data_IF_665466460767
#
_entry.id   IF_665466460767
#
_cell.length_a   1.000
_cell.length_b   1.000
_cell.length_c   1.000
_cell.angle_alpha   90.00
_cell.angle_beta   90.00
_cell.angle_gamma   90.00
#
_symmetry.space_group_name_H-M   'P 1'
#
loop_
_entity.id
_entity.type
_entity.pdbx_description
1 polymer ?
#
# COMPACT_ATOMS: atom_id res chain seq x y z
N UNK A 1 15.47 75.56 -2.76
CA UNK A 1 16.40 75.00 -2.29
C UNK A 1 15.98 73.25 -2.99
N UNK A 2 17.33 73.28 -4.09
CA UNK A 2 18.06 72.38 -4.28
C UNK A 2 17.94 70.92 -3.97
N UNK A 3 17.89 70.64 -5.17
CA UNK A 3 18.74 69.54 -5.95
C UNK A 3 18.83 68.20 -5.79
N UNK A 4 18.49 67.40 -6.67
CA UNK A 4 18.65 66.22 -6.64
C UNK A 4 18.45 65.57 -8.14
N UNK A 5 18.82 65.29 -9.22
CA UNK A 5 18.58 64.09 -10.71
C UNK A 5 19.68 63.56 -10.01
N UNK A 6 20.29 62.05 -10.38
CA UNK A 6 20.95 61.69 -11.41
C UNK A 6 20.44 60.33 -11.99
N UNK A 7 20.29 60.17 -13.60
CA UNK A 7 20.52 58.87 -14.50
C UNK A 7 20.25 57.51 -14.43
N UNK A 8 19.44 57.26 -15.43
CA UNK A 8 19.92 56.40 -16.59
C UNK A 8 20.70 54.70 -16.15
N UNK A 9 20.19 53.76 -16.63
CA UNK A 9 20.55 52.19 -17.40
C UNK A 9 20.35 51.35 -16.77
N UNK A 10 19.88 50.33 -17.44
CA UNK A 10 19.95 49.93 -18.89
C UNK A 10 18.90 49.36 -19.71
N UNK A 11 18.63 48.76 -20.67
CA UNK A 11 17.99 47.55 -21.38
C UNK A 11 18.97 46.49 -21.77
N UNK A 12 18.15 45.26 -21.79
CA UNK A 12 18.07 44.52 -22.78
C UNK A 12 19.19 43.63 -22.65
N UNK A 13 19.03 42.08 -22.04
CA UNK A 13 19.22 41.04 -23.24
C UNK A 13 18.87 39.59 -22.52
N UNK A 14 17.56 38.67 -23.24
CA UNK A 14 17.26 37.37 -23.00
C UNK A 14 18.53 36.37 -23.23
N UNK A 15 17.57 35.08 -22.58
CA UNK A 15 18.17 34.17 -22.50
C UNK A 15 16.81 33.18 -22.12
N UNK A 16 16.04 32.10 -22.79
CA UNK A 16 15.96 31.54 -24.10
C UNK A 16 16.36 29.96 -22.57
N UNK A 17 15.32 28.74 -22.39
CA UNK A 17 15.28 27.73 -22.31
C UNK A 17 16.14 26.76 -21.29
N UNK A 18 15.11 26.75 -20.21
CA UNK A 18 15.08 25.32 -20.18
C UNK A 18 14.26 25.28 -18.46
N UNK A 19 12.70 24.13 -18.89
CA UNK A 19 12.20 23.59 -17.94
C UNK A 19 12.86 22.30 -17.97
N UNK A 20 12.57 21.81 -16.50
CA UNK A 20 13.20 20.48 -16.27
C UNK A 20 11.64 20.36 -16.18
N UNK A 21 11.01 18.89 -17.37
CA UNK A 21 10.07 18.17 -17.00
C UNK A 21 10.58 16.71 -16.15
N UNK A 22 9.53 16.32 -15.50
CA UNK A 22 9.17 15.28 -15.01
C UNK A 22 10.20 14.90 -13.36
N UNK A 23 8.72 14.92 -12.40
CA UNK A 23 7.68 13.76 -13.11
C UNK A 23 7.93 12.73 -12.01
N UNK A 24 7.42 11.86 -10.89
CA UNK A 24 7.43 11.40 -10.14
C UNK A 24 8.09 10.93 -8.70
N UNK A 25 6.91 10.95 -8.16
CA UNK A 25 5.61 10.41 -7.80
C UNK A 25 5.87 9.92 -5.92
N UNK A 26 5.14 10.79 -5.55
CA UNK A 26 4.46 10.18 -3.88
C UNK A 26 5.21 9.16 -3.02
N UNK A 27 6.40 9.53 -2.57
CA UNK A 27 6.85 9.22 -1.59
C UNK A 27 6.39 9.65 -0.27
N UNK A 28 4.37 9.30 -0.14
CA UNK A 28 3.95 9.61 1.11
C UNK A 28 4.20 8.57 2.08
N UNK A 29 5.17 8.82 2.60
CA UNK A 29 5.14 7.35 4.34
C UNK A 29 4.10 8.09 4.48
N UNK A 30 3.66 6.91 4.86
CA UNK A 30 1.54 6.79 5.11
C UNK A 30 1.88 7.62 6.29
N UNK A 31 1.04 8.27 6.44
CA UNK A 31 0.47 9.22 7.64
C UNK A 31 -0.18 8.41 8.73
N UNK A 32 0.82 7.93 10.35
CA UNK A 32 0.17 6.83 11.02
C UNK A 32 -1.12 8.16 11.45
N UNK A 33 -2.29 7.22 10.80
CA UNK A 33 -3.64 7.42 11.70
C UNK A 33 -3.42 7.33 13.02
N UNK A 34 -4.19 8.08 13.89
CA UNK A 34 -4.71 8.16 15.14
C UNK A 34 -5.39 6.31 15.32
N UNK A 35 -5.13 6.17 16.81
CA UNK A 35 -4.92 4.56 17.07
C UNK A 35 -6.46 3.91 17.49
N UNK A 36 -7.15 3.48 16.98
CA UNK A 36 -8.05 2.21 17.34
C UNK A 36 -8.07 1.29 16.25
N UNK A 37 -7.64 1.60 14.84
CA UNK A 37 -7.91 0.76 13.78
C UNK A 37 -7.08 -0.19 13.87
N UNK A 38 -6.91 -1.28 13.34
CA UNK A 38 -5.76 -2.24 12.88
C UNK A 38 -4.99 -2.36 12.01
N UNK A 39 -3.96 -2.07 11.98
CA UNK A 39 -2.93 -1.98 11.17
C UNK A 39 -2.49 -2.66 10.02
N UNK A 40 -2.79 -3.21 9.22
CA UNK A 40 -2.46 -4.80 8.11
C UNK A 40 -1.25 -3.96 7.54
N UNK A 41 -0.42 -4.91 7.68
CA UNK A 41 1.03 -4.44 7.05
C UNK A 41 1.75 -5.57 6.34
N UNK A 42 2.61 -5.56 4.56
CA UNK A 42 2.76 -6.71 4.44
C UNK A 42 4.27 -6.65 5.53
N UNK A 43 4.67 -7.69 5.70
CA UNK A 43 6.40 -7.95 6.47
C UNK A 43 6.44 -8.91 4.92
N UNK A 44 8.01 -8.30 3.65
CA UNK A 44 7.71 -9.31 2.96
C UNK A 44 9.46 -10.43 3.54
N UNK A 45 10.20 -9.41 4.34
CA UNK A 45 11.37 -10.73 5.00
C UNK A 45 11.19 -11.58 5.57
N UNK A 46 9.42 -11.74 6.22
CA UNK A 46 8.91 -13.02 6.81
C UNK A 46 7.69 -13.90 5.94
N UNK A 47 7.70 -13.27 4.27
CA UNK A 47 6.89 -13.55 3.30
C UNK A 47 5.41 -13.67 4.31
N UNK A 48 5.28 -12.91 4.60
CA UNK A 48 3.67 -12.36 5.16
C UNK A 48 2.67 -11.08 5.76
N UNK A 49 1.64 -11.33 5.80
CA UNK A 49 0.63 -10.08 6.09
C UNK A 49 0.55 -9.98 7.85
N UNK A 50 0.61 -9.10 8.53
CA UNK A 50 0.78 -8.99 9.82
C UNK A 50 -0.30 -7.55 10.23
N UNK A 51 -1.29 -7.92 10.78
CA UNK A 51 -2.41 -7.47 11.43
C UNK A 51 -2.32 -6.86 13.03
N UNK A 52 -1.94 -5.54 12.68
CA UNK A 52 -1.16 -4.78 14.26
C UNK A 52 -2.61 -4.64 14.70
N UNK A 53 -2.60 -4.97 16.82
CA UNK A 53 -3.42 -3.52 17.28
C UNK A 53 -2.73 -4.08 18.76
N UNK A 54 -2.57 -2.44 18.99
CA UNK A 54 -1.88 -2.22 20.17
C UNK A 54 -0.67 -2.09 20.33
N UNK A 55 -0.07 -1.86 19.26
CA UNK A 55 1.18 -2.45 18.90
C UNK A 55 1.49 -3.61 19.17
N UNK A 56 1.38 -5.13 18.64
CA UNK A 56 1.42 -5.83 18.85
C UNK A 56 1.10 -6.85 17.54
N UNK A 57 1.28 -7.75 16.95
CA UNK A 57 0.85 -8.41 15.58
C UNK A 57 -0.33 -9.72 16.49
N UNK A 58 -1.36 -9.25 15.57
CA UNK A 58 -2.62 -10.37 16.81
C UNK A 58 -3.10 -11.03 15.69
N UNK A 59 -2.33 -11.31 14.35
CA UNK A 59 -2.91 -11.92 13.48
C UNK A 59 -2.11 -12.13 12.11
N UNK A 60 -1.75 -12.84 11.47
CA UNK A 60 -1.61 -12.68 10.41
C UNK A 60 -1.81 -14.01 9.22
N UNK A 61 -1.09 -13.48 7.58
CA UNK A 61 -1.96 -14.20 6.57
C UNK A 61 0.00 -14.38 5.91
N UNK A 62 0.34 -15.48 5.97
CA UNK A 62 1.55 -16.27 5.18
C UNK A 62 1.08 -16.05 3.45
N UNK A 63 2.32 -16.16 3.16
CA UNK A 63 1.95 -16.29 1.49
C UNK A 63 3.53 -16.87 0.76
N UNK A 64 2.96 -17.34 -0.39
CA UNK A 64 4.35 -17.86 -1.49
C UNK A 64 4.35 -16.86 -2.54
N UNK A 65 5.59 -16.63 -2.93
CA UNK A 65 5.60 -15.78 -4.25
C UNK A 65 5.80 -17.14 -5.18
N UNK A 66 5.76 -16.86 -6.48
CA UNK A 66 6.47 -17.75 -7.51
C UNK A 66 5.62 -16.67 -8.81
N UNK A 67 6.82 -16.33 -9.89
CA UNK A 67 6.86 -15.38 -10.77
C UNK A 67 5.59 -14.38 -10.29
N UNK A 68 4.59 -14.43 -10.88
CA UNK A 68 3.78 -13.50 -11.40
C UNK A 68 2.39 -13.47 -10.06
N UNK A 69 2.78 -15.12 -9.31
CA UNK A 69 1.45 -15.44 -8.36
C UNK A 69 1.80 -15.10 -7.03
N UNK A 70 1.00 -15.26 -6.61
CA UNK A 70 0.57 -14.76 -4.77
C UNK A 70 0.04 -16.02 -4.37
N UNK A 71 0.35 -16.95 -3.45
CA UNK A 71 -0.17 -18.14 -2.92
C UNK A 71 -0.60 -17.79 -1.49
N UNK A 72 -1.68 -17.68 -1.41
CA UNK A 72 -2.13 -17.45 0.40
C UNK A 72 -2.48 -18.42 0.67
N UNK A 73 -1.72 -18.81 1.46
CA UNK A 73 -1.22 -20.56 2.19
C UNK A 73 -1.92 -20.69 3.55
N UNK A 74 -1.78 -19.46 4.54
CA UNK A 74 -2.76 -19.86 5.99
C UNK A 74 -2.77 -18.56 6.65
N UNK A 75 -3.65 -18.72 6.66
CA UNK A 75 -3.63 -17.01 8.26
C UNK A 75 -4.39 -17.37 9.21
N UNK A 76 -3.91 -16.88 10.42
CA UNK A 76 -4.10 -17.40 11.78
C UNK A 76 -4.23 -15.66 12.76
N UNK A 77 -5.24 -15.93 13.53
CA UNK A 77 -5.47 -14.91 14.71
C UNK A 77 -5.33 -15.55 15.50
N UNK A 78 -4.69 -14.62 16.71
CA UNK A 78 -4.32 -14.97 18.39
C UNK A 78 -6.08 -15.27 18.71
N UNK A 79 -6.57 -16.17 19.35
CA UNK A 79 -7.68 -16.41 19.71
C UNK A 79 -8.68 -15.89 20.71
N UNK A 80 -7.70 -14.67 21.38
CA UNK A 80 -8.19 -13.54 22.34
C UNK A 80 -8.65 -12.24 20.96
N UNK A 81 -8.47 -12.96 19.54
CA UNK A 81 -8.52 -11.51 18.72
C UNK A 81 -9.37 -11.85 18.07
N UNK A 82 -9.59 -13.59 18.04
CA UNK A 82 -10.56 -13.80 17.11
C UNK A 82 -12.22 -13.35 17.11
N UNK A 83 -13.16 -13.77 15.75
CA UNK A 83 -14.13 -13.04 15.79
C UNK A 83 -14.38 -11.56 15.69
N UNK A 84 -13.20 -10.73 15.74
CA UNK A 84 -13.04 -9.24 15.76
C UNK A 84 -12.72 -8.85 13.90
N UNK A 85 -12.43 -10.00 13.51
CA UNK A 85 -12.34 -9.32 11.78
C UNK A 85 -11.22 -9.00 11.38
N UNK A 86 -10.40 -9.78 12.46
CA UNK A 86 -9.08 -8.99 11.77
C UNK A 86 -8.22 -10.21 10.73
N UNK A 87 -9.02 -11.42 10.69
CA UNK A 87 -8.51 -12.26 9.65
C UNK A 87 -9.21 -11.50 8.49
N UNK A 88 -9.90 -11.33 8.17
CA UNK A 88 -11.03 -10.92 6.66
C UNK A 88 -10.14 -9.72 6.04
N UNK A 89 -9.73 -8.51 7.72
CA UNK A 89 -8.92 -7.24 7.16
C UNK A 89 -7.47 -7.36 6.56
N UNK A 90 -7.13 -8.69 6.79
CA UNK A 90 -5.84 -9.07 6.35
C UNK A 90 -5.50 -10.04 5.03
N UNK A 91 -6.80 -11.07 4.80
CA UNK A 91 -7.39 -10.97 3.38
C UNK A 91 -7.83 -10.42 2.83
N UNK A 92 -8.57 -9.07 3.18
CA UNK A 92 -8.85 -8.10 2.16
C UNK A 92 -7.87 -7.28 2.27
N UNK A 93 -6.62 -7.34 2.56
CA UNK A 93 -5.87 -6.01 2.26
C UNK A 93 -4.53 -6.74 1.03
N UNK A 94 -4.52 -8.32 1.51
CA UNK A 94 -3.57 -9.12 0.55
C UNK A 94 -4.02 -9.20 -0.90
N UNK A 95 -5.21 -9.09 -0.55
CA UNK A 95 -6.23 -9.51 -2.23
C UNK A 95 -5.70 -7.84 -3.03
N UNK A 96 -6.33 -7.08 -2.28
CA UNK A 96 -6.00 -5.24 -2.82
C UNK A 96 -4.63 -5.08 -3.07
N UNK A 97 -3.82 -5.51 -2.15
CA UNK A 97 -1.98 -5.16 -2.98
C UNK A 97 -2.42 -6.43 -3.92
N UNK A 98 -2.45 -7.66 -3.97
CA UNK A 98 -2.03 -7.75 -5.60
C UNK A 98 -2.99 -7.48 -6.72
N UNK A 99 -4.04 -7.24 -6.57
CA UNK A 99 -5.01 -6.50 -7.40
C UNK A 99 -3.83 -4.79 -7.72
N UNK A 100 -3.83 -4.21 -7.09
CA UNK A 100 -2.72 -3.35 -6.84
C UNK A 100 -1.55 -3.43 -7.66
N UNK A 101 -0.97 -4.62 -7.50
CA UNK A 101 0.27 -4.81 -8.19
C UNK A 101 -0.16 -5.42 -9.68
N UNK A 102 -1.10 -5.75 -9.61
CA UNK A 102 -1.73 -6.75 -11.16
C UNK A 102 -0.81 -7.95 -10.75
N UNK A 103 -1.07 -8.96 -9.71
CA UNK A 103 -0.69 -10.31 -9.35
C UNK A 103 -2.02 -11.23 -9.51
N UNK A 104 -1.61 -12.61 -9.59
CA UNK A 104 -2.56 -13.68 -9.76
C UNK A 104 -2.55 -13.93 -8.16
N UNK A 105 -3.78 -14.79 -7.88
CA UNK A 105 -4.11 -15.58 -6.66
C UNK A 105 -3.73 -16.62 -6.38
N UNK A 106 -3.37 -17.61 -6.11
CA UNK A 106 -3.76 -18.86 -5.63
C UNK A 106 -4.36 -18.74 -4.01
N UNK A 107 -5.57 -19.02 -3.93
CA UNK A 107 -6.26 -18.97 -2.19
C UNK A 107 -6.22 -20.89 -1.66
N UNK A 108 -5.09 -21.12 -1.62
CA UNK A 108 -4.59 -22.29 -0.92
C UNK A 108 -5.18 -22.68 0.47
N UNK A 109 -5.68 -21.30 1.39
CA UNK A 109 -5.88 -21.45 2.53
C UNK A 109 -8.05 -21.44 2.47
N UNK A 110 -8.38 -22.66 2.68
CA UNK A 110 -9.64 -23.11 2.78
C UNK A 110 -10.46 -21.51 3.42
N UNK A 111 -10.29 -20.52 4.38
CA UNK A 111 -10.68 -19.21 4.77
C UNK A 111 -10.57 -17.87 3.45
N UNK A 112 -9.12 -18.42 2.85
CA UNK A 112 -9.11 -16.90 1.71
C UNK A 112 -10.02 -17.47 0.87
N UNK A 113 -10.52 -18.75 0.50
CA UNK A 113 -11.14 -19.45 -0.57
C UNK A 113 -12.83 -18.74 -0.09
N UNK A 114 -12.98 -18.95 0.94
CA UNK A 114 -14.37 -18.76 1.48
C UNK A 114 -14.57 -17.31 1.31
N UNK A 115 -13.13 -16.53 1.92
CA UNK A 115 -13.52 -15.16 1.71
C UNK A 115 -14.14 -14.43 0.47
N UNK A 116 -13.39 -15.08 -1.11
CA UNK A 116 -13.52 -14.37 -2.15
C UNK A 116 -15.02 -15.12 -2.29
N UNK A 117 -15.41 -15.98 -2.29
CA UNK A 117 -16.58 -16.96 -2.54
C UNK A 117 -17.92 -15.62 -2.24
N UNK A 118 -17.40 -14.78 -1.18
CA UNK A 118 -18.17 -13.90 -0.43
C UNK A 118 -17.98 -12.67 -1.21
N UNK A 119 -17.03 -12.09 -1.91
CA UNK A 119 -16.58 -11.34 -1.78
C UNK A 119 -16.04 -11.44 -3.82
N UNK A 120 -17.10 -11.63 -4.76
CA UNK A 120 -16.71 -11.89 -6.01
C UNK A 120 -15.83 -10.92 -7.13
N UNK A 121 -15.72 -9.68 -6.35
CA UNK A 121 -14.85 -8.62 -7.07
C UNK A 121 -13.17 -8.86 -7.19
N UNK A 122 -12.75 -10.04 -6.40
CA UNK A 122 -11.52 -11.06 -6.27
C UNK A 122 -11.82 -12.07 -7.41
N UNK A 123 -12.68 -12.43 -7.47
CA UNK A 123 -12.69 -13.91 -8.49
C UNK A 123 -11.58 -13.50 -9.50
N UNK A 124 -11.37 -12.39 -10.66
CA UNK A 124 -10.95 -12.41 -11.85
C UNK A 124 -9.21 -12.41 -11.26
N UNK A 125 -9.15 -12.23 -9.95
CA UNK A 125 -7.59 -12.59 -9.65
C UNK A 125 -7.08 -13.83 -9.32
N UNK A 126 -8.33 -15.00 -8.98
CA UNK A 126 -7.72 -16.43 -9.10
C UNK A 126 -7.26 -17.31 -9.63
N UNK A 127 -6.25 -17.85 -9.65
CA UNK A 127 -5.91 -18.73 -10.76
C UNK A 127 -5.99 -19.66 -9.94
N UNK A 128 -6.12 -21.08 -10.86
CA UNK A 128 -5.97 -22.67 -10.55
C UNK A 128 -4.16 -22.94 -10.30
#
# INVERSE_FOLDING_TARGET
>A
MDRGHPRAAGRTRGADGARPKGGGGGGRARDPAPVTQPTVRRNAGRRRFEAEAGGKVVGFLDYRESGDRLDLVHTEVAPEHQGRGFGERIVKFALDEAQREGRKVLPSCSFVAAFIERHPQYQPLVVD
#
